data_IF_082255298886
#
_entry.id   IF_082255298886
#
_cell.length_a   1.000
_cell.length_b   1.000
_cell.length_c   1.000
_cell.angle_alpha   90.00
_cell.angle_beta   90.00
_cell.angle_gamma   90.00
#
_symmetry.space_group_name_H-M   'P 1'
#
loop_
_entity.id
_entity.type
_entity.pdbx_description
1 polymer ?
#
# COMPACT_ATOMS: atom_id res chain seq x y z
N UNK A 1 -4.65 15.07 10.72
CA UNK A 1 -5.07 14.04 10.01
C UNK A 1 -5.80 12.73 10.31
N UNK A 2 -7.04 12.97 10.77
CA UNK A 2 -7.71 11.63 11.59
C UNK A 2 -8.31 11.02 9.53
N UNK A 3 -7.83 9.82 10.38
CA UNK A 3 -7.79 8.97 9.10
C UNK A 3 -9.21 8.01 8.91
N UNK A 4 -9.61 6.85 9.43
CA UNK A 4 -10.61 6.11 9.09
C UNK A 4 -11.45 6.24 10.54
N UNK A 5 -10.72 6.94 11.22
CA UNK A 5 -10.98 6.89 13.01
C UNK A 5 -11.88 8.29 13.23
N UNK A 6 -12.99 7.53 13.84
CA UNK A 6 -13.70 8.96 14.61
C UNK A 6 -13.99 8.63 15.83
N UNK A 7 -13.36 7.24 16.48
CA UNK A 7 -13.40 7.63 17.97
C UNK A 7 -14.71 6.17 18.17
N UNK A 8 -16.00 6.33 17.79
CA UNK A 8 -17.08 5.76 17.68
C UNK A 8 -17.18 3.84 17.15
N UNK A 9 -17.86 3.43 17.77
CA UNK A 9 -18.54 1.63 16.99
C UNK A 9 -18.18 1.89 15.96
N UNK A 10 -17.51 1.98 15.13
CA UNK A 10 -17.87 1.13 13.36
C UNK A 10 -17.11 1.81 12.35
N UNK A 11 -15.67 2.65 12.93
CA UNK A 11 -14.77 2.89 12.15
C UNK A 11 -14.34 1.94 11.69
N UNK A 12 -14.19 0.91 11.16
CA UNK A 12 -13.88 -0.05 10.53
C UNK A 12 -12.63 -1.13 10.90
N UNK A 13 -11.99 -2.16 9.83
CA UNK A 13 -10.89 -2.74 10.34
C UNK A 13 -9.92 -2.66 9.11
N UNK A 14 -8.53 -3.04 9.86
CA UNK A 14 -7.35 -2.60 8.97
C UNK A 14 -7.50 -4.65 8.58
N UNK A 15 -7.03 -4.82 7.37
CA UNK A 15 -6.95 -6.94 6.79
C UNK A 15 -5.49 -6.45 6.43
N UNK A 16 -4.26 -7.05 7.16
CA UNK A 16 -2.76 -7.00 6.43
C UNK A 16 -2.69 -8.83 5.78
N UNK A 17 -2.45 -8.89 4.62
CA UNK A 17 -2.45 -10.29 4.00
C UNK A 17 -1.28 -10.18 3.19
N UNK A 18 -0.71 -11.27 3.36
CA UNK A 18 0.53 -11.72 2.44
C UNK A 18 -0.10 -11.73 0.67
N UNK A 19 0.61 -11.60 -0.05
CA UNK A 19 0.74 -10.89 -1.29
C UNK A 19 2.15 -11.76 -1.77
N UNK A 20 2.00 -12.86 -2.32
CA UNK A 20 2.65 -13.85 -2.73
C UNK A 20 3.62 -13.22 -4.29
N UNK A 21 3.23 -12.25 -5.13
CA UNK A 21 3.92 -11.47 -6.36
C UNK A 21 3.21 -10.17 -6.94
N UNK A 22 4.16 -9.43 -6.99
CA UNK A 22 3.36 -8.03 -8.01
C UNK A 22 4.06 -8.06 -8.95
N UNK A 23 3.31 -7.03 -9.85
CA UNK A 23 3.79 -7.04 -11.48
C UNK A 23 3.42 -6.13 -12.02
N UNK A 24 4.36 -5.24 -12.53
CA UNK A 24 4.15 -3.75 -12.75
C UNK A 24 4.26 -4.34 -14.18
N UNK A 25 2.96 -4.32 -15.05
CA UNK A 25 2.69 -4.76 -16.38
C UNK A 25 3.25 -4.22 -17.33
N UNK A 26 3.50 -2.62 -17.67
CA UNK A 26 4.23 -2.06 -18.43
C UNK A 26 5.65 -1.62 -18.42
N UNK A 27 6.28 -2.09 -17.24
CA UNK A 27 7.84 -2.26 -17.18
C UNK A 27 7.97 -3.71 -17.51
N UNK A 28 7.32 -4.54 -16.46
CA UNK A 28 8.17 -5.61 -16.07
C UNK A 28 8.87 -5.45 -14.76
N UNK A 29 8.62 -4.74 -14.43
CA UNK A 29 9.13 -4.93 -12.79
C UNK A 29 8.24 -5.77 -11.82
N UNK A 30 8.92 -6.28 -11.08
CA UNK A 30 8.94 -7.29 -9.87
C UNK A 30 8.25 -7.50 -8.44
N UNK A 31 7.72 -7.30 -7.46
CA UNK A 31 7.39 -7.28 -6.42
C UNK A 31 7.88 -5.59 -5.85
N UNK A 32 8.85 -5.82 -4.67
CA UNK A 32 9.33 -4.21 -4.49
C UNK A 32 9.15 -3.14 -5.26
N UNK A 33 10.51 -3.48 -6.54
CA UNK A 33 10.25 -2.61 -7.42
C UNK A 33 8.33 -2.19 -8.15
N UNK A 34 7.95 -3.01 -8.38
CA UNK A 34 6.61 -2.82 -8.57
C UNK A 34 5.95 -1.90 -7.44
N UNK A 35 5.94 -1.79 -6.84
CA UNK A 35 5.07 -1.29 -5.66
C UNK A 35 5.83 0.06 -5.13
N UNK A 36 7.18 0.19 -4.98
CA UNK A 36 7.88 1.28 -4.92
C UNK A 36 7.77 2.94 -5.30
N UNK A 37 7.10 3.65 -4.24
CA UNK A 37 6.83 4.80 -5.04
C UNK A 37 8.05 5.48 -5.91
N UNK A 38 7.24 5.91 -7.31
CA UNK A 38 8.08 6.64 -8.22
C UNK A 38 8.00 7.97 -8.18
N UNK A 39 9.35 8.65 -7.77
CA UNK A 39 9.17 10.30 -7.56
C UNK A 39 9.11 10.60 -6.16
N UNK A 40 9.36 10.01 -5.21
CA UNK A 40 9.56 10.53 -3.55
C UNK A 40 11.09 10.65 -3.28
N UNK A 41 11.79 11.90 -3.23
CA UNK A 41 12.81 12.21 -2.64
C UNK A 41 13.42 11.30 -1.49
N UNK A 42 14.92 11.17 -1.83
CA UNK A 42 15.22 10.15 -0.24
C UNK A 42 15.17 11.17 0.59
N UNK A 43 14.18 10.68 1.77
CA UNK A 43 14.01 11.64 3.23
C UNK A 43 15.54 11.60 3.63
#
# INVERSE_FOLDING_TARGET
IEGARTGDVGDGKIFVLPVEHVYRIRTGELDRAAVTPVGVPPD
#
